data_IF_586314254519
#
_entry.id   IF_586314254519
#
_cell.length_a   1.000
_cell.length_b   1.000
_cell.length_c   1.000
_cell.angle_alpha   90.00
_cell.angle_beta   90.00
_cell.angle_gamma   90.00
#
_symmetry.space_group_name_H-M   'P 1'
#
loop_
_entity.id
_entity.type
_entity.pdbx_description
1 polymer ?
#
# COMPACT_ATOMS: atom_id res chain seq x y z
N UNK A 1 18.78 -10.83 2.61
CA UNK A 1 18.63 -10.10 1.78
C UNK A 1 17.37 -10.55 1.45
N UNK A 2 16.55 -9.32 1.09
CA UNK A 2 14.87 -9.25 0.99
C UNK A 2 15.24 -9.86 -0.47
N UNK A 3 14.87 -10.62 -0.68
CA UNK A 3 14.96 -10.82 -2.68
C UNK A 3 13.22 -10.20 -3.15
N UNK A 4 14.08 -9.07 -3.98
CA UNK A 4 13.28 -8.32 -4.40
C UNK A 4 13.19 -9.27 -5.32
N UNK A 5 11.52 -9.19 -5.82
CA UNK A 5 11.10 -10.32 -7.01
C UNK A 5 11.19 -9.08 -8.46
N UNK A 6 11.98 -10.00 -9.09
CA UNK A 6 12.17 -9.56 -10.90
C UNK A 6 10.74 -9.25 -12.13
N UNK A 7 10.05 -9.56 -11.32
CA UNK A 7 8.43 -9.42 -11.95
C UNK A 7 7.80 -7.93 -11.46
N UNK A 8 7.64 -7.75 -13.10
CA UNK A 8 7.10 -6.55 -13.80
C UNK A 8 5.42 -6.74 -13.00
N UNK A 9 5.21 -5.18 -12.45
CA UNK A 9 3.50 -4.64 -12.41
C UNK A 9 3.67 -3.22 -12.48
N UNK A 10 2.14 -3.02 -12.96
CA UNK A 10 1.64 -2.16 -12.75
C UNK A 10 0.47 -1.83 -11.52
N UNK A 11 0.90 -0.41 -11.26
CA UNK A 11 0.34 0.24 -10.34
C UNK A 11 -0.79 1.51 -11.08
N UNK A 12 -2.41 1.44 -10.72
CA UNK A 12 -2.99 2.71 -11.60
C UNK A 12 -4.03 3.39 -10.09
N UNK A 13 -3.56 4.56 -10.25
CA UNK A 13 -4.44 5.20 -9.28
C UNK A 13 -5.65 5.96 -9.93
N UNK A 14 -6.74 6.14 -9.50
CA UNK A 14 -7.98 7.26 -9.41
C UNK A 14 -8.23 7.88 -8.27
N UNK A 15 -8.46 9.82 -8.43
CA UNK A 15 -8.42 10.26 -7.37
C UNK A 15 -10.34 11.00 -7.71
N UNK A 16 -10.75 10.95 -6.17
CA UNK A 16 -12.15 11.42 -6.62
C UNK A 16 -12.16 12.54 -5.51
N UNK A 17 -12.19 13.80 -5.76
CA UNK A 17 -12.55 14.82 -5.01
C UNK A 17 -14.30 14.82 -4.76
N UNK A 18 -14.48 14.44 -3.22
CA UNK A 18 -15.79 14.53 -2.65
C UNK A 18 -16.36 16.58 -1.95
N UNK A 19 -17.55 16.39 -1.54
CA UNK A 19 -17.45 17.80 -0.48
C UNK A 19 -16.81 17.74 0.52
N UNK A 20 -16.42 19.15 0.72
CA UNK A 20 -15.56 19.33 1.77
C UNK A 20 -13.87 19.02 1.62
N UNK A 21 -13.15 18.72 2.49
CA UNK A 21 -11.61 18.47 2.63
C UNK A 21 -11.02 16.95 2.25
N UNK A 22 -12.48 16.15 1.74
CA UNK A 22 -12.59 14.40 1.53
C UNK A 22 -11.56 14.51 -0.19
N UNK A 23 -10.51 13.38 -0.17
CA UNK A 23 -10.53 13.03 -1.39
C UNK A 23 -10.44 11.36 -1.46
N UNK A 24 -11.08 10.50 -2.07
CA UNK A 24 -10.94 9.27 -2.17
C UNK A 24 -10.20 8.91 -3.31
N UNK A 25 -9.21 7.87 -2.72
CA UNK A 25 -8.30 7.05 -3.70
C UNK A 25 -8.48 6.36 -4.01
N UNK A 26 -8.47 5.35 -5.12
CA UNK A 26 -8.43 3.99 -5.25
C UNK A 26 -7.60 3.79 -6.09
N UNK A 27 -6.59 2.44 -5.91
CA UNK A 27 -5.37 1.70 -6.51
C UNK A 27 -6.35 0.66 -7.32
N UNK A 28 -5.33 0.43 -8.38
CA UNK A 28 -5.66 -0.98 -8.66
C UNK A 28 -4.02 -1.45 -9.28
N UNK A 29 -3.74 -2.74 -8.61
CA UNK A 29 -2.31 -3.11 -9.13
C UNK A 29 -2.55 -3.90 -9.75
N UNK A 30 -2.44 -4.52 -11.13
CA UNK A 30 -2.07 -5.27 -11.72
C UNK A 30 -0.44 -6.63 -11.50
N UNK A 31 -1.09 -7.59 -10.92
CA UNK A 31 0.12 -8.27 -10.55
C UNK A 31 -0.32 -9.55 -11.49
N UNK A 32 -0.32 -9.56 -12.65
CA UNK A 32 -0.77 -10.35 -13.75
C UNK A 32 0.65 -10.64 -13.95
N UNK A 33 1.37 -12.06 -13.99
CA UNK A 33 2.39 -12.79 -13.91
C UNK A 33 3.37 -12.49 -13.26
N UNK A 34 3.10 -11.94 -11.92
CA UNK A 34 3.62 -11.06 -10.84
C UNK A 34 3.07 -12.16 -9.13
N UNK A 35 3.03 -13.26 -9.13
CA UNK A 35 2.43 -14.33 -7.98
C UNK A 35 3.19 -14.27 -6.76
N UNK A 36 4.47 -13.76 -7.07
CA UNK A 36 5.34 -13.62 -5.76
C UNK A 36 4.98 -12.37 -4.88
N UNK A 37 5.06 -11.05 -6.15
CA UNK A 37 4.82 -9.82 -5.57
C UNK A 37 3.30 -9.71 -4.84
N UNK A 38 2.23 -10.32 -5.53
CA UNK A 38 0.79 -10.45 -5.54
C UNK A 38 0.17 -10.71 -4.24
N UNK A 39 1.09 -11.97 -3.75
CA UNK A 39 1.38 -12.67 -2.21
C UNK A 39 1.93 -11.55 -1.12
N UNK A 40 2.86 -10.98 -1.51
CA UNK A 40 3.73 -9.96 -0.70
C UNK A 40 2.80 -8.86 -0.35
N UNK A 41 1.88 -8.10 -1.46
CA UNK A 41 1.26 -7.14 -1.23
C UNK A 41 -0.37 -7.26 -0.53
N UNK A 42 -0.76 -8.32 -0.74
CA UNK A 42 -2.17 -8.78 -0.29
C UNK A 42 -2.05 -8.04 1.22
N UNK A 43 -1.65 -8.22 2.47
CA UNK A 43 -1.64 -7.95 3.26
C UNK A 43 -2.69 -9.05 4.29
N UNK A 44 -3.10 -9.74 4.02
CA UNK A 44 -4.07 -10.97 4.76
C UNK A 44 -3.39 -11.84 6.10
N UNK A 45 -2.11 -11.43 5.90
CA UNK A 45 -1.55 -12.56 6.84
C UNK A 45 -1.52 -11.76 8.75
N UNK A 46 -1.33 -12.60 9.25
CA UNK A 46 -1.44 -11.92 10.99
C UNK A 46 -0.97 -10.51 10.89
N UNK A 47 -1.41 -9.12 11.75
CA UNK A 47 -1.42 -8.25 11.83
C UNK A 47 -0.41 -8.44 13.16
N UNK A 48 -0.58 -8.94 13.60
CA UNK A 48 1.03 -8.72 15.22
C UNK A 48 1.80 -9.15 14.75
N UNK A 49 2.18 -10.20 13.67
CA UNK A 49 3.66 -10.66 13.08
C UNK A 49 3.80 -9.30 11.66
N UNK A 50 2.62 -8.10 11.66
CA UNK A 50 3.04 -7.03 10.34
C UNK A 50 2.28 -7.41 9.70
N UNK A 51 0.95 -7.62 9.31
CA UNK A 51 0.25 -8.38 8.31
C UNK A 51 0.64 -7.80 6.84
N UNK A 52 1.29 -7.03 6.44
CA UNK A 52 2.23 -6.73 5.31
C UNK A 52 1.29 -5.76 4.19
N UNK A 53 2.16 -5.36 3.25
CA UNK A 53 1.54 -5.36 2.07
C UNK A 53 0.33 -4.05 1.95
N UNK A 54 -0.59 -3.98 1.60
CA UNK A 54 -1.58 -2.36 0.79
C UNK A 54 -2.01 -2.17 1.89
N UNK A 55 -2.57 -2.57 2.97
CA UNK A 55 -3.13 -1.91 4.24
C UNK A 55 -2.18 -1.31 5.34
N UNK A 56 -1.01 -1.47 5.38
CA UNK A 56 0.27 -1.03 5.46
C UNK A 56 0.83 0.39 5.03
N UNK A 57 0.73 0.21 3.82
CA UNK A 57 1.12 1.21 3.00
C UNK A 57 -0.01 2.22 2.94
N UNK A 58 -1.31 2.12 3.10
CA UNK A 58 -2.21 2.78 2.87
C UNK A 58 -2.52 3.43 4.65
N UNK A 59 -2.20 3.10 5.87
CA UNK A 59 -2.26 3.28 6.49
C UNK A 59 -1.18 4.49 6.81
N UNK A 60 0.25 3.75 6.26
CA UNK A 60 1.48 5.28 6.37
C UNK A 60 0.82 6.17 5.44
N UNK A 61 0.14 6.30 4.11
CA UNK A 61 -0.03 7.38 3.58
C UNK A 61 -1.10 8.28 4.21
N UNK A 62 -2.09 7.63 4.76
CA UNK A 62 -3.06 8.49 5.72
C UNK A 62 -2.54 8.89 6.83
N UNK A 63 -1.87 8.46 7.76
CA UNK A 63 -1.39 9.48 8.76
C UNK A 63 0.02 10.11 8.31
N UNK A 64 1.01 9.95 6.72
CA UNK A 64 1.11 11.29 6.39
C UNK A 64 0.36 12.52 5.89
N UNK A 65 -0.91 12.38 5.52
CA UNK A 65 -1.78 13.46 5.02
C UNK A 65 -2.32 14.01 6.12
N UNK A 66 -2.51 12.97 7.60
CA UNK A 66 -3.22 14.04 8.59
C UNK A 66 -2.40 14.06 9.21
N UNK A 67 -1.16 14.19 10.32
CA UNK A 67 0.22 14.58 10.88
C UNK A 67 1.31 15.35 10.37
N UNK A 68 1.25 15.10 9.21
CA UNK A 68 2.63 15.70 8.62
C UNK A 68 4.00 14.53 8.92
N UNK A 69 3.78 13.56 9.31
CA UNK A 69 4.73 12.80 9.66
C UNK A 69 4.26 11.04 9.39
N UNK A 70 5.80 10.69 9.26
CA UNK A 70 5.92 8.79 8.94
C UNK A 70 5.41 8.24 9.97
N UNK A 71 4.31 7.31 9.66
CA UNK A 71 3.94 6.38 10.55
C UNK A 71 4.88 5.84 11.07
N UNK A 72 5.20 5.39 12.25
CA UNK A 72 6.26 4.62 13.04
C UNK A 72 6.48 3.20 12.91
N UNK A 73 7.49 3.01 12.44
CA UNK A 73 7.88 1.23 11.53
C UNK A 73 7.32 1.25 10.31
N UNK A 74 6.52 2.48 9.44
CA UNK A 74 6.81 2.33 7.95
C UNK A 74 8.49 2.06 7.51
N UNK A 75 9.09 1.78 7.77
CA UNK A 75 10.17 1.78 7.19
C UNK A 75 10.80 3.36 7.64
N UNK A 76 11.86 3.40 7.94
CA UNK A 76 13.50 4.26 7.69
C UNK A 76 14.88 3.63 7.29
#
# INVERSE_FOLDING_TARGET
>A
MAAWHSEETTLTWELVEYVGPLTGLTLTHDCTGAQHTARDIEGTGNAEQGGGGWPWILAGLKTHLETGRQMVGSGS
#
